data_IF_264248081397
#
_entry.id   IF_264248081397
#
_cell.length_a   1.000
_cell.length_b   1.000
_cell.length_c   1.000
_cell.angle_alpha   90.00
_cell.angle_beta   90.00
_cell.angle_gamma   90.00
#
_symmetry.space_group_name_H-M   'P 1'
#
loop_
_entity.id
_entity.type
_entity.pdbx_description
1 polymer ?
#
# COMPACT_ATOMS: atom_id res chain seq x y z
N UNK A 1 -33.22 49.91 28.71
CA UNK A 1 -34.02 48.45 29.58
C UNK A 1 -34.15 48.05 27.92
N UNK A 2 -34.57 46.87 28.00
CA UNK A 2 -35.27 46.04 26.40
C UNK A 2 -35.01 46.40 25.15
N UNK A 3 -34.29 45.86 24.14
CA UNK A 3 -33.88 44.21 24.53
C UNK A 3 -32.80 44.26 22.92
N UNK A 4 -31.56 43.71 23.29
CA UNK A 4 -30.64 43.31 22.21
C UNK A 4 -30.82 42.20 21.48
N UNK A 5 -31.23 41.84 20.22
CA UNK A 5 -31.52 40.92 19.74
C UNK A 5 -30.33 40.48 18.57
N UNK A 6 -30.07 40.16 18.99
CA UNK A 6 -28.83 38.73 18.65
C UNK A 6 -29.46 38.36 17.54
N UNK A 7 -28.90 38.88 16.47
CA UNK A 7 -28.73 37.97 14.77
C UNK A 7 -27.65 37.59 14.97
N UNK A 8 -26.84 36.69 15.44
CA UNK A 8 -26.30 35.85 15.20
C UNK A 8 -26.09 34.72 14.02
N UNK A 9 -26.50 35.12 12.90
CA UNK A 9 -26.17 34.20 11.63
C UNK A 9 -25.55 33.40 11.51
N UNK A 10 -25.05 32.14 11.94
CA UNK A 10 -24.68 31.20 11.79
C UNK A 10 -24.36 30.47 10.72
N UNK A 11 -23.15 31.54 9.71
CA UNK A 11 -22.88 30.85 8.16
C UNK A 11 -22.07 29.82 9.03
N UNK A 12 -22.73 28.36 9.08
CA UNK A 12 -21.80 27.36 8.97
C UNK A 12 -21.56 27.66 7.35
N UNK A 13 -20.66 27.77 7.00
CA UNK A 13 -19.74 27.45 5.55
C UNK A 13 -19.43 26.11 5.65
N UNK A 14 -19.87 25.29 4.79
CA UNK A 14 -19.81 23.94 4.54
C UNK A 14 -18.76 24.35 3.63
N UNK A 15 -17.41 24.19 4.82
CA UNK A 15 -16.19 24.06 4.29
C UNK A 15 -15.80 22.33 3.81
N UNK A 16 -16.17 21.90 2.94
CA UNK A 16 -16.24 20.67 2.32
C UNK A 16 -15.24 20.04 1.96
N UNK A 17 -14.10 19.83 3.12
CA UNK A 17 -12.44 19.07 2.72
C UNK A 17 -12.90 18.24 2.28
N UNK A 18 -12.62 18.47 0.53
CA UNK A 18 -12.12 17.30 0.35
C UNK A 18 -10.65 16.60 0.87
N UNK A 19 -10.92 16.12 1.73
CA UNK A 19 -9.37 15.26 2.41
C UNK A 19 -8.47 15.04 1.60
N UNK A 20 -9.26 14.31 0.32
CA UNK A 20 -8.31 12.95 -0.68
C UNK A 20 -7.20 14.05 -0.70
N UNK A 21 -7.17 15.17 -0.37
CA UNK A 21 -5.49 15.89 -1.28
C UNK A 21 -4.43 16.20 0.48
N UNK A 22 -5.18 16.20 1.18
CA UNK A 22 -4.41 16.15 2.36
C UNK A 22 -3.69 15.12 3.30
N UNK A 23 -4.74 13.48 2.77
CA UNK A 23 -3.95 12.53 3.67
C UNK A 23 -3.87 12.01 1.89
N UNK A 24 -2.32 11.65 1.90
CA UNK A 24 -1.74 11.74 0.69
C UNK A 24 -2.22 9.90 0.21
N UNK A 25 -3.40 10.08 -0.05
CA UNK A 25 -3.86 8.65 -0.41
C UNK A 25 -3.99 8.89 -1.96
N UNK A 26 -2.18 8.13 -2.60
CA UNK A 26 -2.33 7.62 -4.06
C UNK A 26 -3.19 6.44 -4.61
N UNK A 27 -4.16 7.29 -5.18
CA UNK A 27 -5.05 5.94 -5.74
C UNK A 27 -4.17 4.68 -5.92
N UNK A 28 -4.75 3.84 -5.01
CA UNK A 28 -4.29 2.33 -5.30
C UNK A 28 -4.63 1.85 -7.05
N UNK A 29 -3.64 1.44 -7.66
CA UNK A 29 -4.09 1.13 -8.32
C UNK A 29 -4.83 -0.98 -8.58
N UNK A 30 -5.90 -0.62 -8.39
CA UNK A 30 -6.94 -2.00 -8.22
C UNK A 30 -7.08 -2.98 -9.94
N UNK A 31 -6.68 -2.26 -10.59
CA UNK A 31 -7.40 -2.19 -12.13
C UNK A 31 -6.23 -3.89 -12.87
N UNK A 32 -5.12 -3.65 -11.77
CA UNK A 32 -4.16 -4.78 -12.43
C UNK A 32 -3.03 -5.72 -11.02
N UNK A 33 -3.34 -7.21 -11.11
CA UNK A 33 -2.31 -7.72 -10.49
C UNK A 33 -1.28 -8.05 -11.05
N UNK A 34 -0.24 -7.25 -9.94
CA UNK A 34 1.52 -8.10 -10.14
C UNK A 34 1.46 -9.35 -9.51
N UNK A 35 1.71 -10.00 -10.61
CA UNK A 35 2.12 -12.13 -9.74
C UNK A 35 3.46 -11.74 -10.31
N UNK A 36 3.91 -12.57 -9.25
CA UNK A 36 5.43 -12.86 -9.36
C UNK A 36 5.55 -14.06 -8.33
N UNK A 37 7.22 -15.26 -8.84
CA UNK A 37 7.58 -16.06 -8.04
C UNK A 37 8.63 -16.02 -7.15
N UNK A 38 9.66 -14.35 -7.43
CA UNK A 38 10.71 -14.53 -6.94
C UNK A 38 10.87 -12.82 -6.54
N UNK A 39 11.52 -12.42 -5.83
CA UNK A 39 12.21 -10.98 -5.75
C UNK A 39 12.53 -10.25 -7.11
N UNK A 40 13.12 -11.06 -8.05
CA UNK A 40 13.76 -10.30 -9.20
C UNK A 40 12.35 -9.74 -10.22
N UNK A 41 11.76 -10.73 -10.80
CA UNK A 41 9.89 -10.72 -10.80
C UNK A 41 9.46 -9.43 -10.61
N UNK A 42 9.36 -9.71 -9.70
CA UNK A 42 8.93 -8.43 -8.53
C UNK A 42 9.60 -7.18 -8.91
N UNK A 43 11.04 -6.96 -8.85
CA UNK A 43 11.86 -5.72 -9.36
C UNK A 43 11.32 -5.72 -10.64
N UNK A 44 11.05 -6.63 -11.38
CA UNK A 44 10.99 -6.11 -13.24
C UNK A 44 9.80 -5.98 -13.67
N UNK A 45 8.09 -6.23 -12.79
CA UNK A 45 7.08 -5.89 -13.31
C UNK A 45 6.47 -5.31 -12.63
N UNK A 46 6.27 -5.22 -11.21
CA UNK A 46 5.56 -4.80 -10.32
C UNK A 46 5.84 -3.28 -10.10
N UNK A 47 5.08 -2.41 -10.27
CA UNK A 47 4.89 -0.71 -9.84
C UNK A 47 4.18 -0.62 -8.19
N UNK A 48 4.82 0.25 -8.28
CA UNK A 48 4.15 0.77 -6.83
C UNK A 48 2.81 1.62 -6.91
N UNK A 49 1.93 0.74 -5.68
CA UNK A 49 0.22 1.02 -5.97
C UNK A 49 -0.72 -0.18 -6.29
N UNK A 50 0.43 -1.21 -7.47
CA UNK A 50 -0.23 -2.76 -8.09
C UNK A 50 -0.76 -3.29 -6.93
N UNK A 51 -1.51 -3.97 -7.39
CA UNK A 51 -2.16 -5.20 -6.69
C UNK A 51 -0.86 -6.45 -6.35
N UNK A 52 0.00 -6.66 -5.83
CA UNK A 52 1.31 -7.75 -5.62
C UNK A 52 0.29 -8.99 -5.61
N UNK A 53 0.78 -9.77 -5.79
CA UNK A 53 0.87 -11.11 -5.27
C UNK A 53 1.76 -11.86 -5.65
N UNK A 54 2.28 -12.56 -4.56
CA UNK A 54 3.31 -13.25 -4.78
C UNK A 54 2.77 -14.70 -4.09
N UNK A 55 3.21 -15.50 -5.27
CA UNK A 55 2.90 -17.23 -5.14
C UNK A 55 3.80 -17.95 -6.13
N UNK A 56 4.90 -18.30 -4.98
CA UNK A 56 6.49 -19.22 -5.61
C UNK A 56 5.96 -20.41 -5.99
N UNK A 57 6.67 -20.75 -6.90
CA UNK A 57 6.27 -22.17 -7.75
C UNK A 57 6.42 -23.22 -7.04
N UNK A 58 7.94 -23.45 -5.74
CA UNK A 58 7.97 -24.23 -4.91
C UNK A 58 7.77 -24.09 -3.42
N UNK A 59 7.15 -24.79 -2.62
CA UNK A 59 6.90 -24.07 -0.89
C UNK A 59 8.47 -24.26 -0.79
N UNK A 60 9.10 -23.27 -0.11
CA UNK A 60 10.23 -22.53 0.31
C UNK A 60 10.53 -23.09 1.63
N UNK A 61 9.83 -21.81 3.04
CA UNK A 61 9.87 -22.24 3.96
C UNK A 61 8.56 -21.50 4.36
N UNK A 62 8.09 -21.51 6.12
CA UNK A 62 7.24 -20.81 6.17
C UNK A 62 7.27 -19.12 7.09
N UNK A 63 8.37 -18.65 6.91
CA UNK A 63 8.93 -17.46 6.83
C UNK A 63 9.11 -17.14 5.63
N UNK A 64 9.08 -17.80 4.38
CA UNK A 64 9.18 -16.63 3.06
C UNK A 64 8.38 -16.11 2.92
N UNK A 65 6.91 -15.92 3.42
CA UNK A 65 5.93 -14.93 2.82
C UNK A 65 6.02 -13.95 3.84
N UNK A 66 7.02 -13.87 4.78
CA UNK A 66 6.95 -12.86 5.58
C UNK A 66 7.89 -11.99 5.52
N UNK A 67 9.60 -12.64 4.44
CA UNK A 67 10.23 -11.68 3.87
C UNK A 67 9.69 -10.76 2.84
N UNK A 68 8.63 -11.93 2.05
CA UNK A 68 7.86 -11.19 0.70
C UNK A 68 6.99 -9.96 0.95
N UNK A 69 5.64 -9.97 2.12
CA UNK A 69 5.39 -9.18 2.81
C UNK A 69 6.46 -7.69 3.36
N UNK A 70 7.87 -8.51 4.12
CA UNK A 70 8.17 -7.38 4.49
C UNK A 70 8.79 -6.05 3.76
N UNK A 71 9.52 -6.90 2.26
CA UNK A 71 10.23 -6.23 1.19
C UNK A 71 9.11 -5.20 0.68
N UNK A 72 8.16 -6.41 -0.37
CA UNK A 72 7.36 -5.66 -1.20
C UNK A 72 5.82 -4.95 -0.98
N UNK A 73 5.51 -5.41 0.76
CA UNK A 73 3.47 -4.74 0.95
C UNK A 73 4.18 -3.54 1.52
N UNK A 74 3.23 -2.34 1.22
CA UNK A 74 3.08 -1.03 1.68
C UNK A 74 1.71 -1.60 2.89
N UNK A 75 2.33 -1.40 4.16
CA UNK A 75 1.47 -1.77 5.31
C UNK A 75 0.66 -0.66 5.94
N UNK A 76 0.72 0.70 5.36
CA UNK A 76 -0.48 1.41 5.32
C UNK A 76 -2.09 0.90 4.77
N UNK A 77 -1.53 -0.29 4.04
CA UNK A 77 -2.70 -0.85 3.00
C UNK A 77 -2.98 -2.20 3.38
N UNK A 78 -4.28 -2.98 3.67
CA UNK A 78 -4.19 -4.64 3.86
C UNK A 78 -3.25 -5.49 3.28
N UNK A 79 -2.92 -6.11 3.96
CA UNK A 79 -2.19 -7.70 3.45
C UNK A 79 -2.97 -9.13 4.07
N UNK A 80 -2.55 -9.66 2.99
CA UNK A 80 -3.62 -10.96 2.78
C UNK A 80 -2.35 -11.81 2.85
N UNK A 81 -1.97 -13.43 3.78
CA UNK A 81 -1.00 -14.09 3.51
C UNK A 81 -1.22 -15.56 4.27
N UNK A 82 -0.61 -17.07 3.41
CA UNK A 82 -0.63 -18.00 4.19
C UNK A 82 0.54 -18.63 3.67
N UNK A 83 0.82 -19.99 3.92
CA UNK A 83 1.78 -20.80 4.24
C UNK A 83 2.39 -20.42 2.33
N UNK A 84 1.29 -20.45 1.35
CA UNK A 84 1.94 -20.39 -0.06
C UNK A 84 1.91 -18.92 -0.72
N UNK A 85 1.72 -17.97 0.07
CA UNK A 85 1.58 -16.72 -0.67
C UNK A 85 1.13 -14.98 -0.13
N UNK A 86 1.51 -14.10 -0.61
CA UNK A 86 0.85 -12.83 -0.37
C UNK A 86 0.38 -12.20 -1.16
N UNK A 87 -0.56 -11.00 -0.58
CA UNK A 87 -1.28 -10.94 -1.46
C UNK A 87 -1.57 -8.90 -0.35
N UNK A 88 -0.82 -7.69 -1.53
CA UNK A 88 -1.07 -6.70 -0.64
C UNK A 88 -0.43 -5.52 -1.78
N UNK A 89 -0.85 -4.20 -1.53
CA UNK A 89 -0.18 -3.37 -2.40
C UNK A 89 1.14 -3.27 -2.19
N UNK A 90 1.98 -3.37 -3.35
CA UNK A 90 3.12 -3.19 -4.29
C UNK A 90 3.83 -1.91 -3.43
N UNK A 91 5.12 -2.00 -2.79
CA UNK A 91 5.86 -0.64 -2.55
C UNK A 91 7.31 -0.95 -3.14
N UNK A 92 7.86 0.32 -3.56
CA UNK A 92 9.66 -0.02 -3.22
C UNK A 92 9.80 0.74 -2.68
N UNK A 93 9.71 1.27 -1.06
CA UNK A 93 10.08 1.81 -0.12
C UNK A 93 11.15 1.84 0.25
N UNK A 94 11.40 0.51 0.59
CA UNK A 94 12.75 -0.79 1.09
C UNK A 94 13.20 -1.32 -0.08
N UNK A 95 13.41 -1.00 -0.86
CA UNK A 95 14.17 -1.38 -2.48
C UNK A 95 15.75 -1.68 -1.82
N UNK A 96 15.84 -0.76 -1.28
CA UNK A 96 17.85 -0.57 -0.04
C UNK A 96 18.23 -1.67 0.38
N UNK A 97 16.88 -2.27 0.66
CA UNK A 97 17.08 -3.92 1.44
C UNK A 97 17.19 -5.11 0.61
N UNK A 98 16.30 -4.69 -0.26
CA UNK A 98 16.15 -5.96 -1.39
C UNK A 98 17.53 -6.51 -1.39
N UNK A 99 18.58 -6.64 -1.43
CA UNK A 99 20.17 -7.09 -1.97
C UNK A 99 20.14 -8.19 -0.74
N UNK A 100 19.63 -7.79 0.83
CA UNK A 100 20.16 -8.33 1.82
C UNK A 100 19.27 -9.84 2.09
N UNK A 101 18.01 -9.84 1.23
CA UNK A 101 16.89 -11.20 1.16
C UNK A 101 17.62 -11.81 -0.10
N UNK A 102 18.38 -11.67 -1.21
CA UNK A 102 18.79 -12.17 -2.22
C UNK A 102 17.95 -11.59 -3.09
N UNK A 103 17.71 -10.54 -3.54
CA UNK A 103 17.34 -10.02 -4.81
C UNK A 103 17.79 -8.92 -5.46
N UNK A 104 18.37 -9.64 -6.40
CA UNK A 104 19.86 -8.91 -7.23
C UNK A 104 19.39 -7.40 -7.91
N UNK A 105 20.14 -6.62 -7.69
CA UNK A 105 20.76 -5.49 -7.98
C UNK A 105 20.81 -5.00 -9.85
N UNK A 106 19.97 -4.53 -9.77
CA UNK A 106 19.90 -4.21 -11.54
C UNK A 106 20.34 -2.74 -11.25
#
# INVERSE_FOLDING_TARGET
MKEILIALGITLSISSFSASAAFGINSIDQAKVCQFANGDEAQDRCKDGDVAMWTPQTFGNEQTPLYYVSLFCDFDAPIIHNIGGVSCIFTTKRKAQWVDYGVQKK
#
